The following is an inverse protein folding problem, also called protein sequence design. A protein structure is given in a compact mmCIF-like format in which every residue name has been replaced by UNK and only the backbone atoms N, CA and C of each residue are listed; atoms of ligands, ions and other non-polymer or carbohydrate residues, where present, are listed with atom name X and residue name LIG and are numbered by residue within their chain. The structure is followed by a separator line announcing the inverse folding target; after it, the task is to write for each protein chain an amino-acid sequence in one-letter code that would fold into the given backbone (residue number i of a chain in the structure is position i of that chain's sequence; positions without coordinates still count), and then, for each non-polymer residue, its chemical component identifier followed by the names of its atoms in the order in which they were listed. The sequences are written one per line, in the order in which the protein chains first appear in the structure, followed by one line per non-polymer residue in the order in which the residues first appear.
data_IF_584431768393
#
_entry.id   IF_584431768393
#
_cell.length_a   1.000
_cell.length_b   1.000
_cell.length_c   1.000
_cell.angle_alpha   90.00
_cell.angle_beta   90.00
_cell.angle_gamma   90.00
#
_symmetry.space_group_name_H-M   'P 1'
#
loop_
_entity.id
_entity.type
_entity.pdbx_description
1 polymer ?
#
# COMPACT_ATOMS: atom_id res chain seq x y z
N UNK A 1 3.86 -17.43 -34.39
CA UNK A 1 4.17 -16.82 -32.81
C UNK A 1 3.60 -14.91 -33.63
N UNK A 2 3.90 -14.37 -35.07
CA UNK A 2 3.38 -13.19 -35.51
C UNK A 2 1.50 -13.25 -35.10
N UNK A 3 1.46 -13.95 -35.93
CA UNK A 3 -0.63 -14.27 -35.62
C UNK A 3 -1.15 -13.84 -34.01
N UNK A 4 -0.68 -14.85 -33.30
CA UNK A 4 -0.62 -15.04 -31.93
C UNK A 4 -0.62 -13.26 -31.76
N UNK A 5 0.29 -12.91 -31.31
CA UNK A 5 0.76 -11.51 -30.76
C UNK A 5 -0.48 -10.98 -31.66
N UNK A 6 -0.48 -10.77 -33.22
CA UNK A 6 -1.57 -9.60 -33.93
C UNK A 6 -2.94 -9.68 -33.46
N UNK A 7 -2.90 -11.22 -32.94
CA UNK A 7 -4.67 -11.14 -32.25
C UNK A 7 -4.71 -10.89 -30.99
N UNK A 8 -3.54 -10.96 -30.28
CA UNK A 8 -3.59 -10.45 -28.86
C UNK A 8 -3.45 -8.98 -28.78
N UNK A 9 -2.57 -8.33 -29.82
CA UNK A 9 -3.18 -6.95 -29.66
C UNK A 9 -4.42 -6.29 -30.11
N UNK A 10 -4.93 -7.20 -31.26
CA UNK A 10 -5.85 -6.65 -31.46
C UNK A 10 -7.42 -6.53 -30.17
N UNK A 11 -6.99 -7.67 -29.57
CA UNK A 11 -8.13 -7.69 -28.23
C UNK A 11 -7.70 -6.90 -27.20
N UNK A 12 -6.57 -6.84 -26.90
CA UNK A 12 -6.35 -5.28 -26.14
C UNK A 12 -7.51 -4.11 -26.63
N UNK A 13 -7.16 -4.07 -27.98
CA UNK A 13 -7.53 -2.30 -28.24
C UNK A 13 -9.69 -2.91 -28.19
N UNK A 14 -9.85 -3.56 -28.97
CA UNK A 14 -11.72 -4.04 -28.66
C UNK A 14 -11.92 -3.71 -27.31
N UNK A 15 -11.46 -4.18 -26.19
CA UNK A 15 -11.47 -4.11 -24.82
C UNK A 15 -11.26 -2.85 -24.41
N UNK A 16 -10.13 -2.14 -24.94
CA UNK A 16 -9.98 -0.59 -24.37
C UNK A 16 -11.19 0.18 -24.67
N UNK A 17 -11.39 0.12 -26.18
CA UNK A 17 -12.75 0.79 -26.87
C UNK A 17 -14.09 0.27 -25.95
N UNK A 18 -14.19 -0.70 -25.80
CA UNK A 18 -15.56 -1.28 -25.06
C UNK A 18 -15.40 -0.43 -23.41
N UNK A 19 -14.34 -0.23 -22.99
CA UNK A 19 -13.86 0.41 -21.15
C UNK A 19 -14.48 2.13 -21.84
N UNK A 20 -13.67 2.21 -22.76
CA UNK A 20 -13.79 3.93 -23.14
C UNK A 20 -15.62 4.12 -22.98
N UNK A 21 -16.11 3.27 -23.98
CA UNK A 21 -17.40 3.18 -24.37
C UNK A 21 -18.01 3.12 -22.71
N UNK A 22 -18.04 2.29 -21.85
CA UNK A 22 -18.38 2.33 -20.60
C UNK A 22 -18.47 3.48 -19.76
N UNK A 23 -17.56 4.17 -19.60
CA UNK A 23 -16.80 5.63 -19.29
C UNK A 23 -17.73 6.57 -19.60
N UNK A 24 -17.77 6.65 -20.95
CA UNK A 24 -18.95 7.80 -21.68
C UNK A 24 -20.23 7.30 -21.24
N UNK A 25 -20.59 6.46 -20.39
CA UNK A 25 -22.19 6.51 -20.24
C UNK A 25 -22.79 5.74 -21.48
N UNK A 26 -22.32 4.68 -22.14
CA UNK A 26 -23.14 3.88 -23.14
C UNK A 26 -23.79 2.78 -22.75
N UNK A 27 -24.72 2.87 -23.35
CA UNK A 27 -25.60 1.52 -22.97
C UNK A 27 -25.02 0.12 -22.66
N UNK A 28 -24.89 0.00 -21.11
CA UNK A 28 -23.89 -0.56 -19.53
C UNK A 28 -24.23 -2.16 -20.40
N UNK A 29 -25.27 -2.69 -20.31
CA UNK A 29 -25.74 -4.15 -20.39
C UNK A 29 -24.96 -4.36 -21.88
N UNK A 30 -25.44 -3.83 -22.80
CA UNK A 30 -24.67 -4.16 -24.14
C UNK A 30 -23.08 -4.58 -24.60
N UNK A 31 -23.02 -3.66 -23.67
CA UNK A 31 -21.04 -3.38 -23.46
C UNK A 31 -20.53 -4.70 -22.52
N UNK A 32 -21.32 -4.61 -21.24
CA UNK A 32 -21.11 -5.78 -20.20
C UNK A 32 -20.65 -7.05 -21.61
N UNK A 33 -21.78 -7.51 -22.08
CA UNK A 33 -21.72 -8.67 -22.29
C UNK A 33 -20.53 -8.68 -23.70
N UNK A 34 -20.62 -7.64 -24.45
CA UNK A 34 -19.10 -7.67 -25.23
C UNK A 34 -17.67 -7.97 -24.79
N UNK A 35 -17.79 -7.32 -23.34
CA UNK A 35 -17.10 -7.08 -22.43
C UNK A 35 -16.55 -8.97 -22.03
N UNK A 36 -17.63 -9.49 -21.14
CA UNK A 36 -17.93 -10.36 -21.19
C UNK A 36 -17.17 -11.93 -21.79
N UNK A 37 -17.43 -11.17 -23.56
CA UNK A 37 -17.50 -12.54 -24.73
C UNK A 37 -16.04 -12.44 -24.91
N UNK A 38 -15.69 -11.19 -25.07
CA UNK A 38 -13.68 -10.65 -25.01
C UNK A 38 -12.96 -11.69 -23.83
N UNK A 39 -13.65 -11.33 -22.46
CA UNK A 39 -12.55 -11.81 -21.06
C UNK A 39 -13.06 -13.35 -21.24
N UNK A 40 -13.62 -14.22 -21.97
CA UNK A 40 -13.62 -15.65 -21.88
C UNK A 40 -12.40 -16.16 -22.77
N UNK A 41 -12.09 -15.09 -23.66
CA UNK A 41 -10.94 -15.79 -25.00
C UNK A 41 -9.76 -14.88 -24.49
N UNK A 42 -9.64 -14.28 -23.64
CA UNK A 42 -8.55 -13.23 -22.83
C UNK A 42 -7.81 -14.08 -21.74
N UNK A 43 -6.52 -13.46 -21.92
CA UNK A 43 -5.43 -14.00 -20.70
C UNK A 43 -5.12 -13.19 -19.55
N UNK A 44 -5.39 -13.09 -18.74
CA UNK A 44 -5.49 -12.35 -17.64
C UNK A 44 -4.58 -11.35 -17.90
N UNK A 45 -3.53 -11.41 -18.09
CA UNK A 45 -2.17 -10.42 -18.67
C UNK A 45 -2.45 -9.78 -19.94
N UNK A 46 -3.50 -10.05 -20.53
CA UNK A 46 -4.47 -9.04 -21.23
C UNK A 46 -5.39 -7.87 -21.13
N UNK A 47 -5.71 -8.29 -19.98
CA UNK A 47 -6.61 -7.53 -19.18
C UNK A 47 -5.40 -6.28 -18.20
N UNK A 48 -4.83 -7.17 -17.71
CA UNK A 48 -3.50 -6.26 -16.97
C UNK A 48 -2.52 -4.89 -17.91
N UNK A 49 -2.55 -5.71 -18.93
CA UNK A 49 -1.91 -5.11 -20.57
C UNK A 49 -3.10 -3.70 -21.18
N UNK A 50 -4.07 -3.93 -21.07
CA UNK A 50 -4.98 -3.13 -21.19
C UNK A 50 -5.28 -1.59 -20.29
N UNK A 51 -5.04 -2.31 -18.79
CA UNK A 51 -5.82 -1.42 -17.70
C UNK A 51 -4.17 -0.16 -18.27
N UNK A 52 -3.20 -0.74 -17.71
CA UNK A 52 -1.48 0.12 -17.88
C UNK A 52 -2.09 0.74 -19.11
N UNK A 53 -2.47 0.43 -20.39
CA UNK A 53 -2.33 0.81 -21.73
C UNK A 53 -3.29 2.69 -21.88
N UNK A 54 -4.64 1.63 -20.81
CA UNK A 54 -5.60 3.61 -20.65
C UNK A 54 -5.08 4.34 -19.69
N UNK A 55 -4.96 3.73 -18.52
CA UNK A 55 -4.03 5.11 -17.46
C UNK A 55 -3.15 5.47 -18.61
N UNK A 56 -2.48 4.72 -19.28
CA UNK A 56 -0.92 5.85 -20.10
C UNK A 56 -1.35 6.10 -21.12
N UNK A 57 -2.64 6.26 -21.60
CA UNK A 57 -3.53 6.92 -22.61
C UNK A 57 -4.36 8.24 -21.97
N UNK A 58 -4.08 8.54 -20.42
CA UNK A 58 -4.75 9.60 -19.97
C UNK A 58 -6.34 9.04 -19.05
N UNK A 59 -6.77 8.02 -19.36
CA UNK A 59 -7.74 7.84 -18.57
C UNK A 59 -7.46 7.59 -16.90
N UNK A 60 -8.51 8.17 -15.73
CA UNK A 60 -8.03 8.27 -14.90
C UNK A 60 -7.87 7.01 -13.55
N UNK A 61 -7.09 6.29 -12.72
CA UNK A 61 -6.79 5.20 -12.35
C UNK A 61 -8.37 4.91 -11.59
N UNK A 62 -8.81 6.29 -10.89
CA UNK A 62 -10.34 6.54 -10.20
C UNK A 62 -11.35 5.82 -11.36
N UNK A 63 -11.06 5.64 -12.42
CA UNK A 63 -12.08 5.36 -13.74
C UNK A 63 -11.87 3.67 -13.80
N UNK A 64 -10.77 3.30 -13.68
CA UNK A 64 -10.58 2.45 -14.06
C UNK A 64 -11.08 1.22 -12.53
N UNK A 65 -10.29 2.06 -11.92
CA UNK A 65 -10.69 0.92 -10.17
C UNK A 65 -12.41 1.08 -10.02
N UNK A 66 -13.42 2.01 -10.64
CA UNK A 66 -14.76 1.54 -10.57
C UNK A 66 -15.28 0.43 -11.39
N UNK A 67 -14.46 0.33 -12.49
CA UNK A 67 -14.70 -0.88 -13.52
C UNK A 67 -13.99 -2.43 -13.06
N UNK A 68 -13.01 -1.96 -12.07
CA UNK A 68 -12.23 -3.58 -11.63
C UNK A 68 -13.40 -4.21 -10.79
N UNK A 69 -14.15 -3.86 -10.12
CA UNK A 69 -15.18 -5.05 -9.82
C UNK A 69 -16.21 -5.19 -10.67
N UNK A 70 -16.17 -4.79 -11.79
CA UNK A 70 -17.46 -5.36 -12.89
C UNK A 70 -16.08 -6.53 -13.86
N UNK A 71 -14.76 -6.29 -13.80
CA UNK A 71 -13.91 -7.23 -14.72
C UNK A 71 -13.10 -8.63 -13.43
N UNK A 72 -14.20 -8.19 -12.20
CA UNK A 72 -13.73 -8.90 -11.34
C UNK A 72 -14.35 -10.34 -11.38
N UNK A 73 -15.82 -9.53 -11.12
CA UNK A 73 -17.23 -10.41 -11.46
C UNK A 73 -16.97 -11.32 -12.46
N UNK A 74 -16.95 -10.69 -13.74
CA UNK A 74 -16.89 -11.68 -14.94
C UNK A 74 -15.89 -12.74 -15.14
N UNK A 75 -14.58 -11.57 -14.16
CA UNK A 75 -13.41 -13.10 -14.59
C UNK A 75 -13.45 -14.06 -13.11
N UNK A 76 -14.17 -14.55 -12.47
CA UNK A 76 -14.75 -15.06 -11.19
C UNK A 76 -14.97 -16.62 -12.20
N UNK A 77 -15.63 -16.78 -13.22
CA UNK A 77 -16.21 -17.69 -13.90
C UNK A 77 -15.47 -18.79 -14.69
N UNK A 78 -13.96 -17.50 -15.19
CA UNK A 78 -13.58 -18.18 -15.96
C UNK A 78 -12.09 -18.62 -16.47
N UNK A 79 -11.08 -17.64 -15.14
CA UNK A 79 -10.50 -17.88 -14.61
C UNK A 79 -9.72 -18.96 -13.45
N UNK A 80 -10.28 -19.80 -12.59
CA UNK A 80 -10.37 -21.18 -12.13
C UNK A 80 -9.52 -21.66 -12.44
N UNK A 81 -8.88 -21.61 -13.62
CA UNK A 81 -8.06 -22.80 -14.30
C UNK A 81 -6.71 -22.34 -14.04
N UNK A 82 -5.86 -21.07 -13.52
CA UNK A 82 -4.87 -21.11 -13.27
C UNK A 82 -4.20 -20.10 -11.57
N UNK A 83 -3.74 -21.66 -11.54
CA UNK A 83 -3.51 -21.40 -10.15
C UNK A 83 -2.44 -20.64 -9.33
N UNK A 84 -1.98 -19.65 -8.51
CA UNK A 84 -0.65 -19.48 -8.46
C UNK A 84 0.33 -20.07 -8.27
N UNK A 85 1.25 -20.14 -8.78
CA UNK A 85 2.32 -20.94 -8.67
C UNK A 85 3.28 -21.10 -7.56
N UNK A 86 3.74 -22.77 -7.38
CA UNK A 86 3.51 -22.68 -5.90
C UNK A 86 5.47 -22.18 -6.02
N UNK A 87 5.45 -21.77 -4.72
CA UNK A 87 6.07 -21.04 -4.05
C UNK A 87 7.42 -21.88 -3.11
N UNK A 88 8.34 -21.89 -2.97
CA UNK A 88 8.86 -22.48 -1.38
C UNK A 88 8.88 -22.05 -0.20
N UNK A 89 8.39 -22.76 0.36
CA UNK A 89 7.91 -22.34 2.02
C UNK A 89 8.82 -21.07 2.74
N UNK A 90 8.53 -19.89 2.77
CA UNK A 90 9.21 -18.94 3.19
C UNK A 90 9.17 -17.67 2.35
N UNK A 91 9.29 -17.94 1.04
CA UNK A 91 9.60 -17.09 -0.03
C UNK A 91 8.36 -16.09 0.41
N UNK A 92 8.26 -14.07 0.00
CA UNK A 92 7.05 -13.35 0.11
C UNK A 92 5.58 -14.40 -0.31
N UNK A 93 6.14 -14.55 -1.70
CA UNK A 93 4.70 -15.14 -2.35
C UNK A 93 4.21 -16.22 -1.35
N UNK A 94 4.80 -16.96 -0.88
CA UNK A 94 4.62 -17.88 -0.05
C UNK A 94 3.29 -17.71 1.00
N UNK A 95 4.03 -16.66 1.45
CA UNK A 95 3.56 -15.79 3.20
C UNK A 95 2.28 -15.35 2.70
N UNK A 96 2.01 -14.26 1.73
CA UNK A 96 1.32 -13.65 1.05
C UNK A 96 0.23 -14.91 0.51
N UNK A 97 0.52 -16.06 0.21
CA UNK A 97 -0.67 -16.90 -0.17
C UNK A 97 -1.28 -17.55 1.19
N UNK A 98 -0.90 -17.80 1.79
CA UNK A 98 -1.04 -18.19 3.89
C UNK A 98 -1.89 -17.53 4.08
N UNK A 99 -1.54 -15.85 4.28
CA UNK A 99 -1.82 -14.90 4.67
C UNK A 99 -3.50 -14.83 4.21
N UNK A 100 -3.80 -14.89 2.71
CA UNK A 100 -4.99 -14.99 1.66
C UNK A 100 -5.85 -16.42 2.26
N UNK A 101 -5.10 -17.19 2.50
CA UNK A 101 -5.71 -18.43 3.15
C UNK A 101 -6.28 -18.00 4.54
N UNK A 102 -5.93 -17.53 5.42
CA UNK A 102 -6.65 -16.99 6.94
C UNK A 102 -7.19 -16.00 6.54
N UNK A 103 -7.24 -14.79 5.24
CA UNK A 103 -8.09 -14.10 5.67
C UNK A 103 -9.92 -14.26 4.68
N UNK A 104 -9.49 -15.45 3.90
CA UNK A 104 -10.68 -16.16 3.24
C UNK A 104 -11.17 -17.05 4.46
N UNK A 105 -10.41 -17.70 5.40
CA UNK A 105 -10.96 -18.53 6.65
C UNK A 105 -11.72 -17.28 7.38
N UNK A 106 -11.88 -16.11 7.51
CA UNK A 106 -12.12 -15.23 8.59
C UNK A 106 -13.45 -14.90 7.73
N UNK A 107 -13.19 -14.58 6.43
CA UNK A 107 -14.57 -13.97 5.72
C UNK A 107 -15.30 -14.80 5.91
N UNK A 108 -15.15 -16.31 5.40
CA UNK A 108 -16.04 -17.44 5.51
C UNK A 108 -16.82 -17.83 6.36
N UNK A 109 -15.97 -17.67 7.50
CA UNK A 109 -17.08 -17.53 9.09
C UNK A 109 -17.51 -16.49 9.34
N UNK A 110 -17.98 -15.25 8.94
CA UNK A 110 -18.48 -13.89 8.91
C UNK A 110 -19.58 -14.42 8.03
N UNK A 111 -19.48 -14.75 6.79
CA UNK A 111 -20.42 -15.50 5.52
C UNK A 111 -21.43 -16.32 6.84
N UNK A 112 -20.71 -17.20 6.92
CA UNK A 112 -21.37 -18.47 7.74
C UNK A 112 -22.32 -17.60 9.02
N UNK A 113 -21.78 -17.04 10.27
CA UNK A 113 -22.66 -16.58 10.93
C UNK A 113 -23.63 -15.91 10.53
N UNK A 114 -23.43 -14.60 9.55
CA UNK A 114 -24.95 -13.78 8.78
C UNK A 114 -25.74 -14.75 8.39
N UNK A 115 -25.09 -15.94 8.00
CA UNK A 115 -26.21 -16.86 7.17
C UNK A 115 -27.31 -17.57 8.32
N UNK A 116 -26.42 -17.75 9.32
CA UNK A 116 -27.43 -18.42 10.54
C UNK A 116 -28.26 -16.84 11.22
N UNK A 117 -27.65 -16.23 11.54
CA UNK A 117 -28.73 -14.95 11.38
C UNK A 117 -29.65 -14.80 11.04
N UNK A 118 -29.79 -14.56 9.56
CA UNK A 118 -30.57 -14.70 8.63
C UNK A 118 -32.15 -15.66 8.77
N UNK A 119 -31.44 -16.63 9.00
CA UNK A 119 -32.00 -18.25 9.74
C UNK A 119 -32.60 -18.26 10.85
N UNK A 120 -32.52 -17.44 11.89
CA UNK A 120 -33.25 -17.54 12.94
C UNK A 120 -34.51 -16.88 12.89
N UNK A 121 -35.76 -16.95 13.73
CA UNK A 121 -36.68 -16.32 14.00
C UNK A 121 -36.45 -15.03 14.56
N UNK A 122 -37.50 -13.87 14.19
CA UNK A 122 -37.00 -12.70 14.55
C UNK A 122 -37.08 -11.74 16.11
N UNK A 123 -37.30 -12.79 17.04
CA UNK A 123 -37.67 -13.07 18.57
C UNK A 123 -36.34 -13.31 19.34
N UNK A 124 -35.31 -13.95 18.51
CA UNK A 124 -33.96 -14.45 18.98
C UNK A 124 -33.34 -13.46 19.20
N UNK A 125 -32.38 -13.34 20.26
CA UNK A 125 -31.07 -12.41 21.16
C UNK A 125 -30.35 -13.21 19.92
N UNK A 126 -29.68 -12.39 18.77
CA UNK A 126 -28.50 -12.81 18.25
C UNK A 126 -27.29 -12.02 18.61
N UNK A 127 -26.81 -11.31 19.97
CA UNK A 127 -25.96 -11.08 20.56
C UNK A 127 -24.49 -11.48 20.57
N UNK A 128 -24.82 -12.72 20.68
CA UNK A 128 -23.34 -14.42 20.63
C UNK A 128 -22.79 -14.06 19.36
N UNK A 129 -23.94 -13.98 18.34
CA UNK A 129 -23.22 -14.20 16.72
C UNK A 129 -22.78 -12.45 15.97
N UNK A 130 -23.26 -11.36 16.90
CA UNK A 130 -23.10 -10.48 16.65
C UNK A 130 -21.46 -9.88 17.20
N UNK A 131 -21.76 -10.37 18.64
CA UNK A 131 -20.31 -10.28 19.30
C UNK A 131 -19.16 -11.07 18.60
N UNK A 132 -19.28 -12.22 18.02
CA UNK A 132 -18.51 -13.23 17.42
C UNK A 132 -18.10 -12.09 16.20
N UNK A 133 -19.00 -12.32 15.61
CA UNK A 133 -18.54 -11.23 14.16
C UNK A 133 -17.54 -9.88 14.40
N UNK A 134 -17.85 -9.33 15.63
CA UNK A 134 -17.32 -8.34 15.90
C UNK A 134 -15.59 -8.47 16.20
N UNK A 135 -15.63 -9.87 16.72
CA UNK A 135 -14.09 -10.12 17.21
C UNK A 135 -13.51 -10.34 15.93
N UNK A 136 -14.29 -11.49 14.71
CA UNK A 136 -13.57 -11.54 13.82
C UNK A 136 -12.94 -10.27 12.86
N UNK A 137 -14.27 -9.10 12.07
CA UNK A 137 -13.88 -8.08 12.17
C UNK A 137 -12.60 -7.12 12.42
N UNK A 138 -12.78 -7.55 13.83
CA UNK A 138 -11.27 -6.88 14.78
C UNK A 138 -9.70 -7.78 14.18
N UNK A 139 -10.02 -8.88 13.94
CA UNK A 139 -9.29 -9.60 13.51
C UNK A 139 -8.06 -9.78 12.12
N UNK A 140 -9.41 -8.82 10.84
CA UNK A 140 -9.19 -8.73 9.56
C UNK A 140 -8.47 -7.06 9.93
N UNK A 141 -8.56 -6.40 10.82
CA UNK A 141 -7.70 -5.04 10.80
C UNK A 141 -6.34 -5.65 10.43
N UNK A 142 -5.55 -6.42 10.85
CA UNK A 142 -4.33 -6.91 10.59
C UNK A 142 -4.12 -7.07 9.14
N UNK A 143 -5.47 -7.55 7.79
CA UNK A 143 -5.13 -6.64 6.60
C UNK A 143 -4.51 -5.40 6.28
N UNK A 144 -4.10 -4.62 6.88
CA UNK A 144 -3.29 -3.52 7.05
C UNK A 144 -1.82 -3.58 6.94
N UNK A 145 -1.07 -4.87 7.90
CA UNK A 145 0.09 -5.66 7.45
C UNK A 145 0.74 -5.99 6.29
N UNK A 146 -0.39 -6.70 5.22
CA UNK A 146 -0.91 -7.35 4.22
C UNK A 146 -0.54 -5.99 3.30
N UNK A 147 -1.35 -5.42 3.16
CA UNK A 147 -1.66 -3.75 2.40
C UNK A 147 -0.47 -3.57 2.48
N UNK A 148 -0.19 -2.89 3.65
CA UNK A 148 1.30 -2.42 3.60
C UNK A 148 2.60 -2.85 2.87
N UNK A 149 2.77 -4.04 3.49
CA UNK A 149 3.73 -4.69 2.26
C UNK A 149 4.01 -4.87 0.60
N UNK A 150 2.35 -5.11 0.29
CA UNK A 150 2.70 -5.03 -0.91
C UNK A 150 2.99 -3.37 -1.66
N UNK A 151 2.04 -2.57 -0.91
CA UNK A 151 2.20 -1.33 -1.05
C UNK A 151 3.53 -1.12 -1.15
N UNK A 152 4.38 -1.17 -0.19
CA UNK A 152 5.76 -0.48 0.46
C UNK A 152 7.01 -1.71 -0.45
N UNK A 153 6.59 -2.75 -0.21
CA UNK A 153 7.82 -3.74 -0.81
C UNK A 153 7.46 -4.03 -2.34
N UNK A 154 6.36 -4.86 -2.94
CA UNK A 154 5.84 -4.96 -4.05
C UNK A 154 5.77 -4.09 -5.27
N UNK A 155 4.42 -2.99 -5.08
CA UNK A 155 4.62 -2.42 -6.16
C UNK A 155 5.63 -1.51 -6.77
N UNK A 156 6.40 -1.13 -5.88
CA UNK A 156 7.94 -0.49 -6.19
C UNK A 156 8.69 -0.84 -7.09
N UNK A 157 8.35 -2.48 -7.44
CA UNK A 157 9.23 -3.09 -8.58
C UNK A 157 8.36 -3.13 -9.66
N UNK A 158 6.93 -3.22 -10.01
CA UNK A 158 6.22 -2.99 -10.96
C UNK A 158 6.29 -1.48 -11.49
N UNK A 159 6.47 -0.44 -10.72
CA UNK A 159 6.78 0.51 -11.36
C UNK A 159 8.06 0.67 -11.70
N UNK A 160 9.21 0.38 -11.30
CA UNK A 160 10.73 0.19 -11.47
C UNK A 160 10.42 -0.55 -12.96
N UNK A 161 10.00 -1.26 -13.23
CA UNK A 161 9.74 -2.06 -14.57
C UNK A 161 8.13 -1.59 -15.44
N UNK A 162 8.54 -0.42 -15.25
CA UNK A 162 7.15 0.24 -16.38
C UNK A 162 6.17 -0.07 -15.75
N UNK A 163 5.69 -0.42 -15.48
CA UNK A 163 3.53 -1.22 -14.81
C UNK A 163 3.39 -0.69 -13.62
N UNK A 164 3.02 0.95 -13.66
CA UNK A 164 2.61 1.78 -12.74
C UNK A 164 0.96 1.18 -12.10
N UNK A 165 0.34 0.75 -13.39
CA UNK A 165 -0.75 0.99 -13.46
C UNK A 165 -1.98 -0.44 -12.04
N UNK A 166 -1.57 -0.98 -12.16
CA UNK A 166 -2.11 -2.50 -11.10
C UNK A 166 -2.21 -1.80 -10.05
N UNK A 167 -0.78 -1.65 -9.62
CA UNK A 167 -0.17 -1.02 -8.49
C UNK A 167 -1.21 0.18 -7.84
N UNK A 168 -1.24 1.08 -8.75
CA UNK A 168 -2.14 2.37 -8.38
C UNK A 168 -3.88 2.18 -8.20
N UNK A 169 -4.47 1.01 -8.79
CA UNK A 169 -5.38 0.31 -9.06
C UNK A 169 -5.72 -0.03 -7.40
N UNK A 170 -4.86 -0.66 -6.98
CA UNK A 170 -4.65 -2.18 -6.01
C UNK A 170 -5.05 -1.24 -4.91
N UNK A 171 -4.14 -0.01 -4.36
CA UNK A 171 -3.71 1.05 -3.78
C UNK A 171 -5.16 1.39 -3.24
N UNK A 172 -5.85 1.71 -4.30
CA UNK A 172 -6.93 2.24 -4.52
C UNK A 172 -8.34 1.90 -3.33
N UNK A 173 -7.95 0.15 -4.04
CA UNK A 173 -9.52 -1.05 -3.26
C UNK A 173 -8.22 -1.10 -1.70
N UNK A 174 -7.58 -1.11 -1.74
CA UNK A 174 -6.77 -0.92 -0.63
C UNK A 174 -7.79 0.45 0.68
N UNK A 175 -7.30 1.20 0.24
CA UNK A 175 -8.32 2.30 1.19
C UNK A 175 -9.55 2.32 1.03
N UNK A 176 -10.32 1.50 0.43
CA UNK A 176 -11.47 1.54 0.11
C UNK A 176 -11.47 0.41 1.43
N UNK A 177 -10.82 -0.62 1.24
CA UNK A 177 -11.28 -1.69 2.33
C UNK A 177 -10.79 -0.91 3.63
N UNK A 178 -10.06 -0.53 3.82
CA UNK A 178 -9.53 0.01 5.22
C UNK A 178 -11.12 0.56 6.13
N UNK A 179 -11.72 1.81 4.84
CA UNK A 179 -12.53 2.73 4.98
C UNK A 179 -14.01 1.88 5.77
N UNK A 180 -14.08 1.13 4.66
CA UNK A 180 -15.38 -0.36 4.78
C UNK A 180 -15.02 -0.80 6.65
N UNK A 181 -13.77 -1.05 6.50
CA UNK A 181 -13.39 -2.55 8.22
C UNK A 181 -13.91 -1.25 9.24
N UNK A 182 -12.63 0.62 8.98
CA UNK A 182 -13.12 1.37 10.16
C UNK A 182 -15.09 1.62 10.39
N UNK A 183 -15.52 2.21 9.28
CA UNK A 183 -16.96 2.48 9.16
C UNK A 183 -17.77 1.12 9.58
N UNK A 184 -17.40 0.28 9.25
CA UNK A 184 -17.94 -1.06 9.99
C UNK A 184 -17.85 -1.16 11.54
N UNK A 185 -16.65 -1.36 11.58
CA UNK A 185 -16.24 -1.58 12.99
C UNK A 185 -17.09 -0.22 14.04
N UNK A 186 -17.36 1.02 13.55
CA UNK A 186 -17.49 2.03 14.37
C UNK A 186 -18.59 2.03 14.49
N UNK A 187 -19.48 1.35 13.28
CA UNK A 187 -21.00 1.03 13.98
C UNK A 187 -21.42 0.25 15.27
N UNK A 188 -20.71 -0.91 15.07
CA UNK A 188 -20.48 -1.99 16.10
C UNK A 188 -20.59 -1.46 17.67
N UNK A 189 -19.55 -0.30 17.81
CA UNK A 189 -19.45 0.49 18.85
C UNK A 189 -20.45 1.21 19.21
N UNK A 190 -21.68 1.53 18.45
CA UNK A 190 -22.44 2.28 19.06
C UNK A 190 -24.06 1.27 19.26
N UNK A 191 -23.84 0.49 19.34
CA UNK A 191 -25.06 -0.90 19.65
C UNK A 191 -24.56 -1.35 20.32
N UNK A 192 -25.52 -1.28 21.72
CA UNK A 192 -25.22 -2.08 23.13
C UNK A 192 -25.62 -3.45 22.94
N UNK A 193 -26.67 -3.19 21.95
CA UNK A 193 -27.65 -4.85 22.22
C UNK A 193 -28.40 -4.90 20.76
N UNK A 194 -28.14 -6.37 20.42
CA UNK A 194 -28.48 -6.57 19.04
C UNK A 194 -30.17 -7.66 19.28
N UNK A 195 -31.12 -7.20 19.14
CA UNK A 195 -32.39 -8.03 18.51
C UNK A 195 -32.13 -8.54 17.26
N UNK A 196 -32.88 -9.34 16.56
CA UNK A 196 -32.26 -10.18 15.19
C UNK A 196 -33.22 -8.87 14.26
N UNK A 197 -34.66 -8.24 14.88
CA UNK A 197 -34.47 -7.38 13.83
C UNK A 197 -33.86 -6.11 13.77
N UNK A 198 -32.81 -5.75 14.53
CA UNK A 198 -32.35 -4.58 15.23
C UNK A 198 -30.91 -5.21 14.05
N UNK A 199 -31.10 -6.17 13.56
CA UNK A 199 -29.90 -6.42 13.12
C UNK A 199 -30.09 -6.41 11.41
N UNK A 200 -31.17 -6.63 12.01
CA UNK A 200 -31.35 -6.27 10.21
C UNK A 200 -31.56 -4.89 10.38
N UNK A 201 -31.87 -4.89 11.16
CA UNK A 201 -31.75 -3.21 11.11
C UNK A 201 -30.00 -2.58 10.70
N UNK A 202 -30.09 -3.23 11.30
CA UNK A 202 -28.58 -3.07 11.34
C UNK A 202 -28.12 -3.14 9.57
N UNK A 203 -29.15 -3.66 9.29
CA UNK A 203 -28.95 -3.79 8.52
C UNK A 203 -27.78 -2.82 7.60
N UNK A 204 -27.83 -2.14 8.00
CA UNK A 204 -26.66 -1.56 8.00
C UNK A 204 -25.14 -2.17 7.89
N UNK A 205 -25.48 -2.58 9.13
CA UNK A 205 -24.30 -3.43 9.59
C UNK A 205 -24.38 -4.24 8.63
N UNK A 206 -25.14 -4.68 8.44
CA UNK A 206 -25.35 -6.13 7.61
C UNK A 206 -24.63 -6.01 6.51
N UNK A 207 -24.98 -4.75 5.98
CA UNK A 207 -24.33 -4.28 4.27
C UNK A 207 -23.07 -4.19 4.62
N UNK A 208 -22.49 -3.36 5.46
CA UNK A 208 -21.60 -2.81 5.85
C UNK A 208 -20.64 -4.42 5.56
N UNK A 209 -20.72 -5.27 7.02
CA UNK A 209 -20.18 -6.48 7.62
C UNK A 209 -19.96 -7.44 5.89
N UNK A 210 -20.73 -7.23 5.20
CA UNK A 210 -20.97 -7.85 4.02
C UNK A 210 -19.98 -7.36 2.40
N UNK A 211 -20.03 -5.86 2.80
CA UNK A 211 -18.94 -4.94 1.65
C UNK A 211 -17.79 -5.72 2.22
N UNK A 212 -17.16 -5.00 3.41
CA UNK A 212 -16.01 -5.97 4.04
C UNK A 212 -15.65 -6.76 3.45
N UNK A 213 -16.21 -8.16 3.90
CA UNK A 213 -16.14 -9.75 3.19
C UNK A 213 -15.92 -9.52 2.00
N UNK A 214 -16.55 -8.81 0.72
CA UNK A 214 -16.63 -8.88 -0.52
C UNK A 214 -15.31 -8.07 -1.08
N UNK A 215 -14.98 -7.24 -0.51
CA UNK A 215 -13.96 -6.11 -0.42
C UNK A 215 -12.72 -6.92 -0.28
N UNK A 216 -12.31 -7.46 0.59
CA UNK A 216 -11.11 -8.48 1.15
C UNK A 216 -10.84 -9.83 -0.11
N UNK A 217 -12.58 -10.74 -0.19
CA UNK A 217 -12.02 -11.58 -0.85
C UNK A 217 -11.96 -11.32 -2.68
N UNK A 218 -12.65 -10.20 -2.85
CA UNK A 218 -12.22 -9.72 -4.46
C UNK A 218 -10.49 -9.44 -4.36
N UNK A 219 -9.84 -8.93 -3.53
CA UNK A 219 -8.46 -8.64 -3.50
C UNK A 219 -7.97 -9.55 -2.85
N UNK A 220 -8.15 -10.77 -2.50
CA UNK A 220 -7.71 -11.83 -2.68
C UNK A 220 -7.45 -12.80 -4.34
N UNK A 221 -8.41 -12.82 -4.44
CA UNK A 221 -8.95 -13.13 -5.73
C UNK A 221 -7.86 -12.09 -6.69
N UNK A 222 -7.43 -10.96 -6.91
CA UNK A 222 -7.24 -10.15 -7.50
C UNK A 222 -5.62 -10.63 -7.23
N UNK A 223 -5.13 -11.19 -6.48
CA UNK A 223 -3.87 -11.33 -6.07
C UNK A 223 -2.99 -12.02 -6.13
N UNK A 224 -3.89 -13.49 -5.88
CA UNK A 224 -3.41 -15.01 -6.62
C UNK A 224 -3.53 -14.98 -7.76
N UNK A 225 -4.39 -14.47 -8.24
CA UNK A 225 -4.69 -14.18 -10.04
C UNK A 225 -4.52 -13.76 -10.96
N UNK A 226 -3.52 -12.41 -10.22
CA UNK A 226 -3.24 -11.55 -11.24
C UNK A 226 -1.52 -10.89 -10.74
N UNK A 227 -1.87 -10.55 -9.62
CA UNK A 227 -0.59 -10.03 -8.88
C UNK A 227 0.68 -10.82 -8.76
N UNK A 228 0.49 -12.02 -7.97
CA UNK A 228 1.68 -12.44 -7.83
C UNK A 228 2.35 -13.39 -9.04
N UNK A 229 1.05 -14.29 -9.82
CA UNK A 229 1.75 -14.62 -11.20
C UNK A 229 2.78 -13.75 -11.75
N UNK A 230 1.75 -12.33 -11.70
CA UNK A 230 2.77 -11.07 -12.61
C UNK A 230 4.10 -10.69 -12.32
N UNK A 231 4.12 -10.82 -11.13
CA UNK A 231 5.11 -10.52 -9.72
C UNK A 231 6.41 -11.40 -10.34
N UNK A 232 6.28 -13.11 -9.63
CA UNK A 232 6.83 -14.26 -9.96
C UNK A 232 7.37 -14.22 -11.13
N UNK A 233 6.82 -13.31 -12.38
CA UNK A 233 7.61 -13.50 -13.95
C UNK A 233 8.19 -12.00 -13.98
N UNK A 234 7.84 -10.66 -13.11
CA UNK A 234 8.41 -10.03 -13.17
C UNK A 234 9.72 -9.59 -12.45
N UNK A 235 10.01 -10.24 -11.12
CA UNK A 235 10.75 -9.77 -10.13
C UNK A 235 12.08 -11.11 -10.55
N UNK A 236 12.62 -10.70 -10.38
CA UNK A 236 14.17 -11.34 -9.97
C UNK A 236 14.35 -12.12 -8.87
N UNK A 237 15.03 -13.38 -8.29
CA UNK A 237 15.43 -13.51 -6.77
C UNK A 237 16.22 -12.34 -6.05
N UNK A 238 17.00 -11.79 -6.23
CA UNK A 238 17.37 -10.60 -5.65
C UNK A 238 16.44 -9.56 -5.45
N UNK A 239 15.38 -9.66 -6.02
CA UNK A 239 14.35 -8.44 -5.82
C UNK A 239 13.35 -9.25 -4.67
N UNK A 240 13.29 -10.11 -4.72
CA UNK A 240 12.29 -11.35 -3.91
C UNK A 240 13.17 -11.67 -2.45
N UNK A 241 14.03 -11.99 -2.68
CA UNK A 241 14.84 -11.82 -1.13
C UNK A 241 14.95 -9.96 -0.50
N UNK A 242 15.01 -8.40 -1.29
CA UNK A 242 15.12 -7.66 -0.30
C UNK A 242 13.94 -7.32 0.35
N UNK A 243 12.81 -8.01 -1.05
CA UNK A 243 11.41 -7.86 -0.03
C UNK A 243 10.85 -8.65 1.20
N UNK A 244 11.17 -10.24 1.27
CA UNK A 244 11.75 -11.28 2.15
C UNK A 244 12.20 -10.08 3.74
N UNK A 245 13.67 -10.08 3.54
CA UNK A 245 14.35 -8.84 4.83
C UNK A 245 13.59 -7.55 4.98
N UNK A 246 13.10 -7.00 4.55
CA UNK A 246 12.15 -6.07 5.06
C UNK A 246 10.88 -6.39 5.45
N UNK A 247 9.92 -7.66 5.44
CA UNK A 247 8.98 -7.79 5.35
C UNK A 247 8.55 -7.83 6.98
N UNK A 248 9.61 -8.33 8.02
CA UNK A 248 9.47 -8.02 9.41
C UNK A 248 9.37 -6.75 9.92
N UNK A 249 9.65 -5.68 9.18
CA UNK A 249 9.51 -4.27 9.78
C UNK A 249 7.69 -3.54 9.72
N UNK A 250 7.01 -4.74 8.88
CA UNK A 250 5.78 -4.59 8.62
C UNK A 250 4.66 -5.14 9.66
N UNK A 251 5.23 -6.99 9.93
CA UNK A 251 4.86 -7.97 10.42
C UNK A 251 3.94 -8.37 9.22
N UNK A 252 2.88 -9.49 9.71
CA UNK A 252 2.31 -10.46 9.16
C UNK A 252 0.52 -10.41 9.54
N UNK A 253 0.03 -10.80 8.74
CA UNK A 253 -1.71 -10.57 8.69
C UNK A 253 -2.17 -11.96 8.51
N UNK A 254 -2.39 -12.44 10.32
CA UNK A 254 -3.39 -13.51 10.58
C UNK A 254 -2.53 -14.82 10.47
N UNK A 255 -1.01 -14.84 10.10
CA UNK A 255 0.09 -15.80 9.73
C UNK A 255 0.96 -15.38 10.02
N UNK A 256 1.61 -16.49 10.93
CA UNK A 256 3.25 -16.28 11.29
C UNK A 256 4.23 -17.31 10.17
N UNK A 257 5.13 -16.39 9.66
CA UNK A 257 6.05 -17.58 8.42
C UNK A 257 6.64 -18.09 9.83
N UNK A 258 6.43 -19.85 9.30
CA UNK A 258 7.38 -21.06 9.97
C UNK A 258 9.06 -21.37 9.12
N UNK A 259 9.29 -20.55 8.10
CA UNK A 259 10.24 -20.70 7.42
C UNK A 259 11.10 -19.55 7.26
N UNK A 260 12.06 -19.85 7.61
CA UNK A 260 13.07 -18.93 6.71
C UNK A 260 13.30 -19.13 5.63
N UNK A 261 13.78 -18.48 4.46
CA UNK A 261 14.11 -18.32 2.97
C UNK A 261 15.54 -17.58 2.37
N UNK A 262 15.91 -18.28 1.65
CA UNK A 262 16.79 -18.07 1.03
C UNK A 262 17.03 -18.25 -0.27
N UNK A 263 17.39 -17.07 -1.43
CA UNK A 263 17.39 -17.49 -2.89
C UNK A 263 18.45 -18.75 -2.95
N UNK A 264 18.43 -19.60 -3.96
CA UNK A 264 19.31 -20.72 -4.48
C UNK A 264 20.23 -19.96 -5.12
N UNK A 265 21.30 -20.45 -4.57
CA UNK A 265 22.90 -19.45 -4.98
C UNK A 265 23.48 -18.51 -4.17
N UNK A 266 22.75 -18.41 -2.91
CA UNK A 266 23.64 -17.29 -1.88
C UNK A 266 23.52 -16.26 -2.39
N UNK A 267 22.96 -15.18 -1.79
CA UNK A 267 23.08 -13.88 -2.72
C UNK A 267 24.40 -13.25 -1.50
N UNK A 268 25.51 -12.80 -1.52
CA UNK A 268 26.13 -11.84 -1.55
C UNK A 268 25.72 -10.36 -1.22
N UNK A 269 25.73 -9.84 -0.07
CA UNK A 269 25.36 -8.38 -0.21
C UNK A 269 26.47 -7.55 -0.50
N UNK A 270 26.38 -7.02 -1.45
CA UNK A 270 27.08 -6.43 -2.30
C UNK A 270 26.94 -4.68 -1.27
N UNK A 271 27.70 -4.68 -0.77
CA UNK A 271 28.32 -3.27 0.42
C UNK A 271 28.72 -2.06 -1.38
N UNK A 272 27.57 -1.50 -1.50
CA UNK A 272 28.67 -0.53 -2.03
C UNK A 272 28.99 0.60 -1.50
N UNK A 273 30.37 0.12 -1.68
CA UNK A 273 31.76 1.31 -1.20
C UNK A 273 31.67 2.83 -1.81
N UNK A 274 31.17 3.43 -0.90
CA UNK A 274 31.45 5.10 -1.19
C UNK A 274 32.82 4.98 -2.09
N UNK A 275 33.29 5.89 -2.68
CA UNK A 275 34.78 6.16 -3.25
C UNK A 275 34.56 7.46 -2.45
N UNK A 276 34.93 7.51 -0.80
CA UNK A 276 35.52 8.78 -0.17
C UNK A 276 37.20 9.20 -0.86
N UNK A 277 38.06 9.51 -1.17
CA UNK A 277 39.46 10.03 -1.34
C UNK A 277 39.60 9.85 0.36
N UNK A 278 40.57 9.70 1.18
CA UNK A 278 40.71 9.05 2.32
C UNK A 278 39.99 8.86 3.48
N UNK A 279 38.90 7.84 3.12
CA UNK A 279 37.96 7.44 3.57
C UNK A 279 37.03 8.42 4.04
N UNK A 280 37.49 9.85 4.14
CA UNK A 280 35.98 11.16 4.31
C UNK A 280 35.91 11.56 3.47
N UNK A 281 34.54 12.13 3.40
CA UNK A 281 33.53 12.94 2.74
C UNK A 281 33.96 14.74 3.35
N UNK A 282 34.91 15.44 2.01
CA UNK A 282 34.85 16.68 2.11
C UNK A 282 33.43 17.76 2.23
N UNK A 283 33.50 18.52 3.02
CA UNK A 283 32.17 19.57 3.04
C UNK A 283 32.78 20.96 3.01
N UNK A 284 32.42 21.88 2.77
CA UNK A 284 32.74 23.78 2.93
C UNK A 284 33.40 23.85 4.33
N UNK A 285 32.89 23.17 5.10
CA UNK A 285 32.96 23.45 6.65
C UNK A 285 33.09 22.46 7.57
N UNK A 286 33.96 21.63 7.00
CA UNK A 286 34.29 19.95 7.78
C UNK A 286 34.23 18.78 6.72
N UNK A 287 34.50 17.84 7.73
CA UNK A 287 34.58 16.19 6.95
C UNK A 287 34.09 15.25 7.83
N UNK A 288 33.11 14.33 6.99
CA UNK A 288 32.59 13.46 7.88
C UNK A 288 33.24 12.15 7.19
N UNK A 289 33.29 11.25 8.09
CA UNK A 289 33.64 9.51 7.72
C UNK A 289 31.96 9.16 6.93
N UNK A 290 31.86 8.08 6.61
CA UNK A 290 30.73 7.74 5.94
C UNK A 290 30.12 7.40 7.24
N UNK A 291 30.46 6.50 7.93
CA UNK A 291 29.72 5.87 9.24
C UNK A 291 29.31 7.32 9.93
N UNK A 292 30.17 8.25 10.41
CA UNK A 292 29.46 9.10 11.18
C UNK A 292 28.46 10.05 10.25
N UNK A 293 28.26 10.30 9.24
CA UNK A 293 27.09 11.04 8.48
C UNK A 293 26.29 10.00 8.65
N UNK A 294 26.21 8.46 8.52
CA UNK A 294 25.15 7.49 8.41
C UNK A 294 24.24 7.92 10.08
N UNK A 295 25.00 7.68 11.09
CA UNK A 295 24.73 7.35 12.55
C UNK A 295 24.01 9.09 12.59
N UNK A 296 25.07 10.21 11.92
CA UNK A 296 24.36 11.74 12.23
C UNK A 296 22.80 11.49 12.10
N UNK A 297 22.53 11.70 10.30
CA UNK A 297 21.20 11.10 10.02
C UNK A 297 20.17 9.94 10.96
N UNK A 298 20.82 9.32 11.32
CA UNK A 298 20.22 8.59 12.61
C UNK A 298 19.37 9.11 13.29
N UNK A 299 20.48 9.81 14.20
CA UNK A 299 20.13 10.42 15.20
C UNK A 299 19.26 11.92 15.37
N UNK A 300 18.89 12.36 13.85
CA UNK A 300 18.39 13.57 14.11
C UNK A 300 16.74 13.29 14.18
N UNK A 301 16.29 14.18 15.07
CA UNK A 301 14.53 13.82 15.49
C UNK A 301 13.39 14.17 14.65
N UNK A 302 14.31 13.74 13.28
CA UNK A 302 13.01 14.49 12.18
C UNK A 302 13.25 13.28 10.58
N UNK A 303 12.11 13.20 10.21
CA UNK A 303 12.22 12.29 8.90
C UNK A 303 13.13 13.30 7.82
N UNK A 304 14.29 12.51 7.24
CA UNK A 304 14.33 13.19 5.76
C UNK A 304 13.84 12.45 4.96
N UNK A 305 13.60 12.87 3.35
CA UNK A 305 13.26 12.32 2.15
C UNK A 305 13.51 13.30 1.39
N UNK A 306 15.00 12.58 0.32
CA UNK A 306 15.35 13.43 -1.16
C UNK A 306 14.83 13.28 -2.31
N UNK A 307 14.24 14.05 -2.87
CA UNK A 307 13.90 13.70 -4.27
C UNK A 307 14.60 14.55 -5.14
N UNK A 308 15.53 13.30 -6.16
CA UNK A 308 16.07 14.79 -7.33
C UNK A 308 15.66 15.37 -8.10
N UNK A 309 15.93 16.26 -8.89
CA UNK A 309 15.78 16.71 -9.81
C UNK A 309 14.60 16.35 -11.01
N UNK A 310 15.03 14.74 -11.49
CA UNK A 310 14.01 13.76 -12.05
C UNK A 310 13.00 13.13 -11.38
N UNK A 311 12.85 13.85 -10.06
CA UNK A 311 11.34 13.34 -9.51
C UNK A 311 11.49 11.95 -8.80
N UNK A 312 13.35 11.66 -9.15
CA UNK A 312 13.18 10.16 -8.22
C UNK A 312 13.51 10.26 -6.85
N UNK A 313 13.06 9.27 -5.62
CA UNK A 313 13.45 9.05 -4.67
C UNK A 313 14.85 8.79 -4.43
N UNK A 314 15.46 9.56 -3.77
CA UNK A 314 17.04 9.40 -3.55
C UNK A 314 17.88 8.87 -2.41
N UNK A 315 17.23 9.19 -1.47
CA UNK A 315 17.73 9.20 0.09
C UNK A 315 16.26 9.52 0.96
N UNK A 316 16.34 8.50 2.10
CA UNK A 316 15.35 8.79 3.34
C UNK A 316 16.43 8.23 4.49
N UNK A 317 15.95 9.10 5.54
CA UNK A 317 17.00 8.81 6.49
C UNK A 317 16.35 7.58 7.51
N UNK A 318 17.33 7.00 8.07
CA UNK A 318 16.74 5.72 8.43
C UNK A 318 16.49 5.67 10.73
N UNK A 319 15.52 6.46 10.29
CA UNK A 319 15.37 6.65 11.74
C UNK A 319 14.49 6.05 12.47
N UNK A 320 14.92 5.51 13.87
CA UNK A 320 14.04 4.45 14.74
C UNK A 320 12.61 4.54 14.52
N UNK A 321 12.33 6.00 14.73
CA UNK A 321 10.84 5.58 14.90
C UNK A 321 9.98 6.86 13.73
N UNK A 322 10.02 6.37 12.51
CA UNK A 322 9.36 7.56 11.56
C UNK A 322 8.39 7.45 11.50
N UNK A 323 7.79 8.23 11.18
CA UNK A 323 6.50 8.94 11.04
C UNK A 323 5.45 8.28 10.01
N UNK A 324 6.53 8.08 8.84
CA UNK A 324 5.80 7.82 7.75
C UNK A 324 6.91 6.40 7.37
N UNK A 325 6.43 5.40 7.05
CA UNK A 325 7.34 4.32 7.04
C UNK A 325 7.85 4.37 5.51
N UNK A 326 9.10 4.05 5.01
CA UNK A 326 9.80 3.67 3.76
C UNK A 326 10.28 2.77 3.82
N UNK A 327 10.51 1.53 2.86
CA UNK A 327 10.94 0.67 2.39
C UNK A 327 12.60 1.21 1.71
N UNK A 328 13.61 0.29 1.33
CA UNK A 328 14.73 0.88 0.39
C UNK A 328 13.90 0.67 -0.95
N UNK A 329 12.52 -0.09 -1.30
CA UNK A 329 12.50 -0.33 -2.84
C UNK A 329 11.94 1.38 -2.60
N UNK A 330 11.58 2.26 -2.44
CA UNK A 330 11.48 3.35 -2.91
C UNK A 330 12.33 4.00 -3.35
N UNK A 331 13.97 3.57 -3.37
CA UNK A 331 15.37 4.33 -4.36
C UNK A 331 14.68 3.58 -5.35
N UNK A 332 15.11 4.95 -6.25
CA UNK A 332 14.97 5.32 -7.48
C UNK A 332 13.29 5.41 -8.18
N UNK A 333 12.39 5.17 -7.37
CA UNK A 333 10.56 5.46 -7.61
C UNK A 333 10.36 6.75 -8.19
N UNK A 334 9.92 7.13 -8.43
CA UNK A 334 8.65 8.59 -8.97
C UNK A 334 8.32 8.95 -7.87
N UNK A 335 8.63 10.53 -7.69
CA UNK A 335 7.80 10.64 -6.10
C UNK A 335 6.34 10.78 -5.96
N UNK A 336 5.60 10.94 -7.54
CA UNK A 336 4.87 10.76 -7.52
C UNK A 336 3.98 9.11 -7.22
N UNK A 337 4.74 8.10 -6.92
CA UNK A 337 4.01 6.86 -6.70
C UNK A 337 4.33 6.64 -5.41
N UNK A 338 4.60 7.57 -4.82
CA UNK A 338 5.33 7.32 -3.19
C UNK A 338 3.61 7.63 -2.07
N UNK A 339 3.17 8.35 -3.34
CA UNK A 339 1.81 8.89 -2.50
C UNK A 339 0.25 8.34 -3.29
N UNK A 340 -0.22 8.16 -2.14
CA UNK A 340 -2.24 7.34 -2.72
C UNK A 340 -2.94 8.34 -3.82
N UNK A 341 -3.31 8.09 -4.74
CA UNK A 341 -4.08 8.73 -5.88
C UNK A 341 -4.57 10.11 -5.63
N UNK A 342 -5.09 10.56 -4.46
CA UNK A 342 -5.97 11.24 -3.97
C UNK A 342 -5.14 12.36 -3.79
N UNK A 343 -3.52 12.66 -3.70
CA UNK A 343 -2.87 13.35 -3.00
C UNK A 343 -1.41 13.91 -3.84
N UNK A 344 -1.92 13.15 -5.34
CA UNK A 344 -1.10 13.10 -6.11
C UNK A 344 -0.65 14.45 -7.09
N UNK A 345 -2.27 14.83 -7.11
CA UNK A 345 -2.00 16.14 -7.75
C UNK A 345 -1.30 17.55 -7.12
N UNK A 346 -1.23 17.13 -5.80
CA UNK A 346 -0.58 17.93 -4.69
C UNK A 346 0.70 18.19 -5.09
N UNK A 347 1.30 16.81 -4.78
CA UNK A 347 2.98 16.47 -4.83
C UNK A 347 3.10 17.02 -6.35
N UNK A 348 2.22 16.83 -7.66
CA UNK A 348 2.84 17.02 -8.65
C UNK A 348 2.76 18.64 -9.10
N UNK A 349 1.95 19.72 -8.23
CA UNK A 349 1.84 21.12 -8.23
C UNK A 349 2.90 21.67 -7.36
N UNK A 350 3.24 20.67 -6.21
CA UNK A 350 4.63 21.31 -5.50
C UNK A 350 5.60 20.81 -6.46
N UNK A 351 6.15 20.00 -7.01
CA UNK A 351 7.35 19.67 -7.79
C UNK A 351 7.21 20.78 -9.14
N UNK A 352 6.34 21.13 -9.32
CA UNK A 352 6.47 21.93 -10.68
C UNK A 352 6.40 23.16 -10.41
N UNK A 353 5.95 23.89 -9.09
CA UNK A 353 6.36 25.04 -8.47
C UNK A 353 7.92 25.39 -8.06
N UNK A 354 8.31 24.21 -7.17
CA UNK A 354 9.91 24.56 -7.45
C UNK A 354 10.92 24.45 -8.14
N UNK A 355 10.64 23.27 -9.41
CA UNK A 355 11.39 23.67 -10.62
C UNK A 355 11.50 24.45 -11.34
N UNK A 356 10.08 25.45 -11.48
CA UNK A 356 9.55 26.86 -12.18
C UNK A 356 10.32 28.01 -11.40
N UNK A 357 10.75 27.74 -10.24
CA UNK A 357 11.08 28.63 -9.38
C UNK A 357 10.23 29.59 -8.53
N UNK A 358 8.77 29.07 -8.58
CA UNK A 358 7.88 30.21 -7.82
C UNK A 358 7.79 29.72 -6.61
N UNK A 359 8.30 29.04 -5.68
CA UNK A 359 8.03 28.51 -4.37
C UNK A 359 9.08 27.81 -4.44
N UNK A 360 9.68 27.66 -3.05
CA UNK A 360 10.94 27.09 -2.56
C UNK A 360 10.56 26.45 -1.02
N UNK A 361 9.24 26.17 -0.90
CA UNK A 361 8.97 25.79 0.81
C UNK A 361 7.30 25.69 0.43
N UNK A 362 6.74 24.34 0.54
CA UNK A 362 5.74 24.15 1.11
C UNK A 362 5.45 23.64 2.16
N UNK A 363 4.37 23.81 2.96
CA UNK A 363 3.76 23.35 4.75
C UNK A 363 3.05 22.68 4.80
N UNK A 364 2.66 21.54 5.27
CA UNK A 364 1.59 21.06 6.17
C UNK A 364 1.63 20.93 7.52
N UNK A 365 0.76 20.25 8.02
CA UNK A 365 0.14 19.93 9.80
C UNK A 365 -0.89 19.02 9.75
N UNK A 366 -0.73 17.70 10.21
CA UNK A 366 -1.84 17.06 10.17
C UNK A 366 -2.13 16.23 11.72
N UNK A 367 -3.03 15.52 12.01
CA UNK A 367 -2.96 14.77 13.28
C UNK A 367 -2.88 13.39 12.83
N UNK A 368 -2.21 12.49 13.12
CA UNK A 368 -1.83 11.43 12.54
C UNK A 368 -2.05 10.52 13.89
N UNK A 369 -2.77 9.45 14.07
CA UNK A 369 -2.61 8.90 15.56
C UNK A 369 -2.48 9.90 16.59
N UNK A 370 -3.15 10.71 17.19
CA UNK A 370 -3.23 11.67 17.87
C UNK A 370 -1.82 12.25 18.13
N UNK A 371 -0.72 12.54 17.39
CA UNK A 371 0.64 12.59 17.04
C UNK A 371 0.17 14.19 16.12
N UNK A 372 1.03 15.46 16.06
CA UNK A 372 0.95 16.71 16.03
C UNK A 372 2.04 16.26 14.73
N UNK A 373 1.91 16.17 13.35
CA UNK A 373 2.99 15.61 12.15
C UNK A 373 3.20 17.11 11.67
N UNK A 374 4.12 17.76 11.47
CA UNK A 374 4.29 18.71 10.43
C UNK A 374 5.75 18.73 9.89
N UNK A 375 4.91 18.63 8.43
CA UNK A 375 5.75 18.03 6.96
C UNK A 375 6.30 19.50 6.46
N UNK A 376 7.64 19.65 5.90
CA UNK A 376 7.95 20.88 5.41
C UNK A 376 8.70 20.12 3.42
N UNK A 377 8.38 20.26 2.83
CA UNK A 377 8.94 20.38 1.45
C UNK A 377 9.66 21.38 1.28
N UNK A 378 11.27 21.29 0.90
CA UNK A 378 12.06 22.69 0.63
C UNK A 378 12.89 22.14 -1.12
N UNK A 379 12.40 23.25 -1.80
CA UNK A 379 13.47 23.23 -3.16
C UNK A 379 15.11 23.27 -3.07
N UNK A 380 15.51 22.35 -3.07
CA UNK A 380 17.08 22.01 -3.09
C UNK A 380 17.78 22.98 -4.30
N UNK A 381 18.76 24.07 -4.02
CA UNK A 381 19.27 24.59 -4.95
C UNK A 381 20.45 24.79 -5.06
N UNK A 382 21.40 25.04 -5.40
CA UNK A 382 23.13 25.33 -5.98
C UNK A 382 23.19 26.24 -5.43
N UNK A 383 24.20 27.02 -5.39
CA UNK A 383 24.61 28.55 -5.48
C UNK A 383 24.46 29.10 -6.57
N UNK A 384 24.11 28.56 -7.92
CA UNK A 384 24.06 29.51 -9.29
C UNK A 384 21.99 29.58 -9.17
N UNK A 385 21.59 28.94 -8.01
CA UNK A 385 20.19 29.00 -8.06
C UNK A 385 19.08 27.85 -8.80
N UNK A 386 20.07 26.72 -9.41
CA UNK A 386 19.47 25.32 -10.09
C UNK A 386 18.81 24.39 -9.19
N UNK A 387 17.95 24.16 -9.35
CA UNK A 387 16.83 23.36 -8.77
C UNK A 387 18.12 21.92 -8.77
N UNK A 388 18.52 21.14 -7.60
CA UNK A 388 18.99 20.13 -7.55
C UNK A 388 18.04 19.16 -7.22
N UNK A 389 16.74 19.38 -6.76
CA UNK A 389 15.65 18.37 -6.08
C UNK A 389 14.81 18.77 -4.93
N UNK A 390 14.11 18.19 -4.18
CA UNK A 390 13.31 18.22 -3.23
C UNK A 390 13.57 17.41 -1.95
N UNK A 391 13.76 18.32 -0.75
CA UNK A 391 13.72 18.26 0.42
C UNK A 391 12.76 17.81 1.09
N UNK A 392 12.09 16.73 1.51
CA UNK A 392 11.23 16.72 2.69
C UNK A 392 11.76 16.43 4.26
N UNK A 393 10.97 16.88 5.01
CA UNK A 393 11.57 17.78 6.84
C UNK A 393 9.79 17.30 6.78
N UNK A 394 9.78 15.73 7.94
CA UNK A 394 8.92 15.69 8.63
C UNK A 394 9.06 14.94 10.12
N UNK A 395 8.19 16.08 10.92
CA UNK A 395 8.53 15.58 12.51
C UNK A 395 7.51 15.66 13.13
N UNK A 396 7.57 15.02 14.61
CA UNK A 396 6.81 14.68 15.45
C UNK A 396 6.81 15.86 16.23
N UNK A 397 5.54 16.91 16.28
CA UNK A 397 5.68 18.07 17.39
C UNK A 397 5.05 17.86 18.62
N UNK A 398 4.31 16.69 18.78
CA UNK A 398 3.34 16.66 19.43
C UNK A 398 4.14 17.00 21.33
N UNK A 399 5.06 16.55 21.47
CA UNK A 399 5.79 17.01 22.62
C UNK A 399 6.67 18.45 22.55
N UNK A 400 6.84 18.64 21.92
CA UNK A 400 7.08 20.33 21.42
C UNK A 400 5.97 21.29 21.67
N UNK A 401 4.98 20.90 20.78
CA UNK A 401 3.48 21.35 21.12
C UNK A 401 2.68 21.95 23.09
N UNK A 402 3.37 21.22 23.36
CA UNK A 402 3.16 20.89 25.10
C UNK A 402 3.96 21.51 26.07
N UNK A 403 5.12 22.11 25.39
CA UNK A 403 6.23 22.63 26.18
C UNK A 403 5.55 24.32 26.45
N UNK A 404 6.12 24.80 27.90
CA UNK A 404 5.83 26.04 28.27
C UNK A 404 6.81 26.51 29.20
N UNK A 405 7.12 28.00 28.77
CA UNK A 405 8.15 28.70 29.80
C UNK A 405 9.23 28.69 29.44
N UNK A 406 10.25 28.09 29.93
CA UNK A 406 12.34 28.13 29.83
C UNK A 406 12.84 27.13 30.57
N UNK A 407 13.59 26.51 29.61
CA UNK A 407 14.29 25.42 30.17
C UNK A 407 16.15 25.93 29.94
N UNK A 408 16.53 26.26 30.99
CA UNK A 408 17.70 26.70 30.71
C UNK A 408 18.64 26.00 31.58
N UNK A 409 18.54 24.91 32.66
CA UNK A 409 19.36 24.34 33.27
C UNK A 409 19.49 22.80 32.73
N UNK A 410 20.43 22.10 32.53
CA UNK A 410 20.50 21.14 32.75
C UNK A 410 20.09 19.56 33.56
N UNK A 411 18.84 19.01 32.60
CA UNK A 411 18.21 18.32 33.58
C UNK A 411 17.67 17.03 32.44
N UNK A 412 18.24 15.70 32.97
CA UNK A 412 18.01 15.06 31.99
C UNK A 412 16.73 13.90 32.00
N UNK A 413 15.59 13.97 31.02
CA UNK A 413 14.62 13.38 31.45
C UNK A 413 14.73 11.72 32.02
N UNK A 414 13.76 11.81 33.22
CA UNK A 414 13.79 10.61 33.84
C UNK A 414 13.45 9.47 32.85
N UNK A 415 13.87 8.40 32.65
CA UNK A 415 13.30 7.04 31.75
C UNK A 415 12.04 6.62 32.60
N UNK A 416 11.79 5.85 32.77
CA UNK A 416 10.28 5.41 33.30
C UNK A 416 10.75 4.13 34.19
N UNK A 417 12.03 3.29 33.79
CA UNK A 417 12.70 2.14 34.47
C UNK A 417 13.42 2.72 35.58
N UNK A 418 13.40 4.16 35.68
CA UNK A 418 14.22 4.80 36.90
C UNK A 418 13.49 4.62 38.00
N UNK A 419 12.19 4.97 38.07
CA UNK A 419 11.25 5.13 39.09
C UNK A 419 10.49 3.58 39.52
N UNK A 420 11.49 2.63 39.41
CA UNK A 420 11.24 1.25 39.97
C UNK A 420 12.36 0.91 40.86
N UNK A 421 13.09 1.83 41.26
CA UNK A 421 14.13 1.81 42.41
C UNK A 421 14.11 2.93 43.21
N UNK A 422 13.38 3.06 43.70
CA UNK A 422 13.12 4.39 44.63
C UNK A 422 11.67 4.47 45.60
N UNK A 423 11.59 3.14 45.48
CA UNK A 423 10.73 2.85 47.05
C UNK A 423 10.86 1.99 48.10
#
# INVERSE_FOLDING_TARGET
MSELINNRQKRIEVMKTLIRQLHQGMAEDRVKRQLETLLDEADYSDVFLMEVQLIQEGIPAEAIQDLCDTHTRVLKGHLDLQETPETTPGHPVHTFVQENRELTRTTTQIRHLMNKIKAMAEDIDVSPQMNEIHQLLNNLMDVEKHYRRKENLLFPYFEKNELPGPPTVMWGKHDETRELLKGTLSGFQEVHQFSSLEXXXXXXNQFSVLAVVDAIDDMVYKEEKILYPTALNLLTEQDWYEIYLQSDEYGYCLYAPQFEWTPEGGFHKEMHKPVAQNGRIQMPTGSFKLDELIELFKTLPFDLTYVDKEDSVRYFSPGRERVFERSRAILGRKVQYCHPPKSVHIVNQIVKDFKAGKQDRARFWINLQGKLVYIVYYAVRNDDGDYLGTLEVTQDLTEVRELEGERRLLSYDISSEDKSHRG
#
